data_IF_490621307410
#
_entry.id   IF_490621307410
#
_cell.length_a   1.000
_cell.length_b   1.000
_cell.length_c   1.000
_cell.angle_alpha   90.00
_cell.angle_beta   90.00
_cell.angle_gamma   90.00
#
_symmetry.space_group_name_H-M   'P 1'
#
loop_
_entity.id
_entity.type
_entity.pdbx_description
1 polymer ?
#
# COMPACT_ATOMS: atom_id res chain seq x y z
N UNK A 1 -27.75 22.40 21.69
CA UNK A 1 -26.54 22.43 20.95
C UNK A 1 -25.25 22.25 21.22
N UNK A 2 -25.04 22.22 22.83
CA UNK A 2 -23.71 21.72 22.98
C UNK A 2 -23.22 20.28 22.89
N UNK A 3 -24.64 19.45 23.23
CA UNK A 3 -24.09 17.95 23.22
C UNK A 3 -24.01 17.39 21.82
N UNK A 4 -24.26 17.52 20.96
CA UNK A 4 -23.84 17.61 19.68
C UNK A 4 -22.85 17.98 19.14
N UNK A 5 -22.08 19.43 19.66
CA UNK A 5 -20.53 19.97 19.15
C UNK A 5 -19.87 19.15 19.84
N UNK A 6 -19.59 17.96 21.08
CA UNK A 6 -18.36 17.42 21.33
C UNK A 6 -18.83 15.74 20.69
N UNK A 7 -19.84 15.62 20.67
CA UNK A 7 -20.23 13.90 19.90
C UNK A 7 -20.13 14.06 18.28
N UNK A 8 -20.28 14.70 18.01
CA UNK A 8 -19.91 14.75 16.04
C UNK A 8 -18.70 14.43 16.05
N UNK A 9 -17.21 14.68 16.91
CA UNK A 9 -16.09 15.11 16.24
C UNK A 9 -15.54 13.53 16.58
N UNK A 10 -16.40 13.13 18.31
CA UNK A 10 -16.07 12.25 18.84
C UNK A 10 -16.17 10.50 17.71
N UNK A 11 -17.81 11.03 17.37
CA UNK A 11 -18.22 9.76 16.49
C UNK A 11 -17.44 9.50 15.30
N UNK A 12 -17.04 10.64 14.88
CA UNK A 12 -16.02 10.64 13.57
C UNK A 12 -14.60 9.59 13.87
N UNK A 13 -14.17 10.12 14.80
CA UNK A 13 -12.88 9.72 15.45
C UNK A 13 -13.69 8.10 15.72
N UNK A 14 -14.27 7.46 16.03
CA UNK A 14 -14.76 5.96 16.47
C UNK A 14 -15.22 5.69 14.90
N UNK A 15 -15.54 6.26 13.90
CA UNK A 15 -15.96 6.05 12.31
C UNK A 15 -14.74 5.59 11.42
N UNK A 16 -13.75 6.81 11.95
CA UNK A 16 -12.54 6.26 11.09
C UNK A 16 -11.51 5.19 11.89
N UNK A 17 -11.95 5.14 13.08
CA UNK A 17 -11.07 3.75 14.15
C UNK A 17 -11.69 2.72 13.25
N UNK A 18 -12.95 2.62 13.17
CA UNK A 18 -13.96 1.63 12.75
C UNK A 18 -13.30 1.06 11.18
N UNK A 19 -13.68 1.72 10.70
CA UNK A 19 -13.03 1.72 9.16
C UNK A 19 -11.65 1.25 8.46
N UNK A 20 -10.57 1.93 9.49
CA UNK A 20 -9.04 1.36 9.65
C UNK A 20 -9.26 -0.40 9.64
N UNK A 21 -9.90 -0.40 11.15
CA UNK A 21 -9.95 -1.68 11.58
C UNK A 21 -10.37 -2.56 10.77
N UNK A 22 -11.67 -2.47 9.98
CA UNK A 22 -12.25 -3.03 9.48
C UNK A 22 -11.45 -3.59 7.93
N UNK A 23 -10.55 -2.34 7.74
CA UNK A 23 -9.59 -2.27 5.88
C UNK A 23 -8.26 -3.40 6.46
N UNK A 24 -7.81 -3.15 7.53
CA UNK A 24 -6.52 -4.32 8.60
C UNK A 24 -6.83 -5.70 8.50
N UNK A 25 -8.06 -5.89 9.12
CA UNK A 25 -8.84 -7.23 9.31
C UNK A 25 -8.96 -8.09 7.82
N UNK A 26 -9.92 -7.40 6.68
CA UNK A 26 -10.27 -7.52 5.81
C UNK A 26 -8.92 -7.95 4.99
N UNK A 27 -8.16 -6.89 4.91
CA UNK A 27 -6.70 -6.64 4.06
C UNK A 27 -5.69 -8.02 4.47
N UNK A 28 -6.16 -8.54 5.96
CA UNK A 28 -4.71 -9.62 6.55
C UNK A 28 -5.75 -11.17 6.07
N UNK A 29 -7.13 -10.92 6.36
CA UNK A 29 -8.06 -12.17 5.36
C UNK A 29 -6.99 -12.53 4.19
N UNK A 30 -7.64 -11.22 3.50
CA UNK A 30 -7.23 -11.77 2.12
C UNK A 30 -5.64 -12.24 1.46
N UNK A 31 -4.63 -11.37 2.22
CA UNK A 31 -3.11 -11.82 1.92
C UNK A 31 -2.98 -12.97 2.71
N UNK A 32 -3.54 -13.17 3.72
CA UNK A 32 -3.22 -14.78 4.20
C UNK A 32 -3.42 -16.11 3.69
N UNK A 33 -5.34 -15.55 3.23
CA UNK A 33 -5.80 -16.58 2.06
C UNK A 33 -4.88 -16.82 0.94
N UNK A 34 -4.25 -15.61 0.54
CA UNK A 34 -3.45 -15.81 -0.86
C UNK A 34 -2.12 -16.44 -0.45
N UNK A 35 -1.42 -16.10 0.52
CA UNK A 35 -0.52 -16.68 0.53
C UNK A 35 -0.47 -18.30 0.59
N UNK A 36 -1.13 -18.87 1.61
CA UNK A 36 -1.99 -19.90 1.95
C UNK A 36 -2.26 -20.55 0.41
N UNK A 37 -2.57 -20.00 -0.38
CA UNK A 37 -3.76 -20.90 -1.83
C UNK A 37 -1.80 -20.86 -2.65
N UNK A 38 -1.18 -19.77 -2.79
CA UNK A 38 -0.14 -20.02 -3.59
C UNK A 38 0.79 -20.68 -2.80
N UNK A 39 1.04 -20.57 -1.54
CA UNK A 39 1.96 -22.26 -0.86
C UNK A 39 1.24 -23.49 -1.37
N UNK A 40 0.08 -23.39 -1.18
CA UNK A 40 -0.65 -24.83 -1.33
C UNK A 40 -0.88 -25.53 -2.98
N UNK A 41 -0.68 -24.17 -3.97
CA UNK A 41 -0.91 -24.72 -5.35
C UNK A 41 1.05 -25.06 -5.97
N UNK A 42 2.11 -24.38 -4.55
CA UNK A 42 3.04 -24.88 -5.35
C UNK A 42 3.80 -26.39 -4.27
N UNK A 43 3.03 -26.75 -3.47
CA UNK A 43 3.34 -27.65 -2.67
C UNK A 43 2.43 -28.66 -2.93
N UNK A 44 1.40 -29.43 -3.39
CA UNK A 44 0.98 -29.67 -3.90
C UNK A 44 1.47 -30.49 -5.15
N UNK A 45 1.25 -32.09 -4.80
CA UNK A 45 2.15 -32.83 -5.24
C UNK A 45 0.86 -33.89 -6.13
N UNK A 46 1.36 -34.67 -7.41
CA UNK A 46 0.70 -35.46 -8.01
C UNK A 46 0.42 -36.87 -6.85
N UNK A 47 -0.99 -37.38 -7.30
CA UNK A 47 -1.14 -38.81 -6.68
C UNK A 47 -0.23 -39.94 -7.07
N UNK A 48 -0.18 -40.99 -6.06
CA UNK A 48 0.39 -42.28 -6.66
C UNK A 48 0.05 -42.94 -7.71
N UNK A 49 0.62 -42.79 -8.89
CA UNK A 49 0.13 -43.91 -10.21
C UNK A 49 -0.19 -44.98 -10.05
N UNK A 50 -1.34 -45.06 -10.52
CA UNK A 50 -2.35 -46.14 -10.22
C UNK A 50 -3.38 -46.01 -9.34
N UNK A 51 -3.21 -44.98 -8.08
CA UNK A 51 -3.70 -45.46 -6.68
C UNK A 51 -5.42 -44.26 -6.75
N UNK A 52 -6.24 -45.08 -5.98
CA UNK A 52 -7.74 -44.81 -6.23
C UNK A 52 -7.67 -43.28 -6.18
N UNK A 53 -6.94 -42.24 -6.09
CA UNK A 53 -6.82 -40.96 -6.03
C UNK A 53 -6.57 -40.72 -7.58
N UNK A 54 -5.47 -41.27 -8.07
CA UNK A 54 -5.21 -40.84 -9.89
C UNK A 54 -6.71 -41.35 -10.38
N UNK A 55 -7.28 -42.49 -10.44
CA UNK A 55 -8.28 -42.93 -11.25
C UNK A 55 -9.76 -41.80 -10.85
N UNK A 56 -9.68 -41.49 -9.88
CA UNK A 56 -10.78 -39.95 -9.49
C UNK A 56 -10.74 -38.68 -9.89
N UNK A 57 -9.70 -38.78 -10.81
CA UNK A 57 -8.94 -37.54 -11.86
C UNK A 57 -8.42 -36.30 -10.92
N UNK A 58 -7.68 -36.49 -9.76
CA UNK A 58 -6.82 -35.58 -8.51
C UNK A 58 -5.42 -35.39 -9.48
N UNK A 59 -5.37 -34.49 -9.65
CA UNK A 59 -4.27 -33.90 -10.05
C UNK A 59 -2.88 -33.75 -9.04
N UNK A 60 -3.57 -33.70 -8.37
CA UNK A 60 -2.63 -33.39 -7.02
C UNK A 60 -3.28 -33.78 -5.61
N UNK A 61 -2.55 -33.97 -4.83
CA UNK A 61 -3.01 -33.84 -3.12
C UNK A 61 -2.01 -33.61 -2.53
N UNK A 62 -1.46 -32.80 -0.92
CA UNK A 62 -1.23 -32.44 0.12
C UNK A 62 -1.67 -32.87 1.34
N UNK A 63 -1.54 -33.39 2.21
CA UNK A 63 -1.23 -33.56 3.88
C UNK A 63 -0.97 -32.72 4.39
N UNK A 64 -1.71 -32.23 5.49
CA UNK A 64 -0.85 -31.08 6.04
C UNK A 64 -1.69 -31.44 7.66
N UNK A 65 -1.23 -30.55 8.76
CA UNK A 65 -1.54 -31.11 9.90
C UNK A 65 -1.63 -29.30 10.69
N UNK A 66 -2.93 -29.41 11.12
CA UNK A 66 -3.34 -27.92 11.85
C UNK A 66 -4.51 -28.10 12.81
N UNK A 67 -4.00 -26.97 14.03
CA UNK A 67 -5.69 -27.66 15.15
C UNK A 67 -5.38 -28.79 15.64
N UNK A 68 -4.85 -29.40 15.62
CA UNK A 68 -5.28 -31.10 16.16
C UNK A 68 -5.62 -32.47 14.87
N UNK A 69 -5.69 -31.42 13.58
CA UNK A 69 -6.58 -32.70 12.71
C UNK A 69 -5.55 -32.68 11.62
N UNK A 70 -5.38 -33.61 10.48
CA UNK A 70 -4.79 -34.24 9.41
C UNK A 70 -5.91 -33.34 8.39
N UNK A 71 -5.32 -32.80 7.38
CA UNK A 71 -6.39 -32.02 6.01
C UNK A 71 -5.24 -32.84 5.19
N UNK A 72 -6.27 -33.42 4.05
CA UNK A 72 -5.60 -33.72 2.92
C UNK A 72 -6.27 -32.95 1.62
N UNK A 73 -6.40 -31.69 1.58
CA UNK A 73 -6.83 -31.08 0.07
C UNK A 73 -6.47 -31.30 -1.17
N UNK A 74 -6.94 -32.02 -2.46
CA UNK A 74 -7.11 -32.61 -3.29
C UNK A 74 -7.78 -31.66 -4.72
N UNK A 75 -6.75 -31.61 -5.60
CA UNK A 75 -6.86 -30.40 -6.61
C UNK A 75 -6.96 -31.31 -8.06
N UNK A 76 -7.80 -31.01 -8.24
CA UNK A 76 -8.76 -31.80 -9.57
C UNK A 76 -8.12 -30.91 -10.70
N UNK A 77 -7.91 -31.42 -11.71
CA UNK A 77 -7.00 -30.78 -12.88
C UNK A 77 -8.43 -29.79 -14.07
N UNK A 78 -9.57 -30.57 -13.88
CA UNK A 78 -10.74 -30.01 -14.94
C UNK A 78 -12.19 -30.06 -14.12
N UNK A 79 -12.47 -31.19 -13.34
CA UNK A 79 -13.46 -31.76 -12.48
C UNK A 79 -13.17 -32.95 -11.65
N UNK A 80 -14.06 -32.91 -10.41
CA UNK A 80 -14.52 -33.99 -9.69
C UNK A 80 -15.64 -34.84 -10.18
N UNK A 81 -15.44 -36.03 -10.68
CA UNK A 81 -16.92 -36.73 -11.25
C UNK A 81 -18.36 -36.18 -10.27
N UNK A 82 -18.40 -35.79 -9.18
CA UNK A 82 -19.61 -35.03 -8.39
C UNK A 82 -18.94 -33.61 -8.16
N UNK A 83 -19.65 -32.52 -8.13
CA UNK A 83 -19.43 -31.45 -8.04
C UNK A 83 -20.65 -31.59 -6.63
N UNK A 84 -19.23 -31.30 -5.82
CA UNK A 84 -20.48 -30.78 -4.35
C UNK A 84 -21.73 -29.82 -4.37
N UNK A 85 -22.41 -29.78 -3.79
CA UNK A 85 -23.46 -29.12 -3.51
C UNK A 85 -22.83 -27.67 -3.30
N UNK A 86 -22.06 -27.71 -2.17
CA UNK A 86 -21.11 -26.20 -1.49
C UNK A 86 -19.96 -25.71 -1.98
N UNK A 87 -19.81 -25.14 -2.87
CA UNK A 87 -18.62 -24.19 -3.13
C UNK A 87 -18.81 -23.04 -2.46
N UNK A 88 -17.51 -22.99 -1.80
CA UNK A 88 -16.76 -21.51 -1.09
C UNK A 88 -15.92 -20.94 -2.13
N UNK A 89 -16.10 -19.41 -1.97
CA UNK A 89 -15.55 -18.68 -2.81
C UNK A 89 -15.48 -17.69 -2.20
N UNK A 90 -13.74 -17.38 -2.60
CA UNK A 90 -12.61 -17.02 -2.02
C UNK A 90 -12.96 -15.18 -2.76
N UNK A 91 -13.59 -14.46 -2.46
CA UNK A 91 -14.11 -13.14 -3.10
C UNK A 91 -14.55 -11.88 -1.96
N UNK A 92 -14.79 -12.46 -0.84
CA UNK A 92 -15.04 -11.19 -0.19
C UNK A 92 -14.67 -10.64 0.64
N UNK A 93 -13.25 -11.28 1.12
CA UNK A 93 -11.54 -10.96 1.95
C UNK A 93 -11.51 -9.48 0.84
N UNK A 94 -10.90 -9.91 -0.99
CA UNK A 94 -10.53 -8.99 -1.56
C UNK A 94 -11.36 -8.04 -1.73
N UNK A 95 -12.76 -8.60 -1.73
CA UNK A 95 -14.03 -7.16 -2.35
C UNK A 95 -14.04 -6.31 -1.19
N UNK A 96 -13.92 -6.61 -0.01
CA UNK A 96 -13.92 -6.17 1.73
C UNK A 96 -12.74 -4.78 1.97
N UNK A 97 -11.80 -5.79 1.51
CA UNK A 97 -10.40 -5.12 2.02
C UNK A 97 -10.43 -3.83 0.58
N UNK A 98 -10.82 -4.16 -0.46
CA UNK A 98 -10.78 -2.32 -1.57
C UNK A 98 -12.02 -1.62 -1.07
N UNK A 99 -13.08 -2.09 -0.60
CA UNK A 99 -14.20 -1.30 -0.39
C UNK A 99 -13.57 -0.49 0.61
N UNK A 100 -13.57 -1.42 1.73
CA UNK A 100 -13.14 -0.24 3.00
C UNK A 100 -11.69 0.41 2.53
N UNK A 101 -11.14 -0.12 1.74
CA UNK A 101 -9.43 0.78 1.55
C UNK A 101 -9.84 2.01 0.71
N UNK A 102 -11.33 2.17 -0.02
CA UNK A 102 -11.44 3.09 -0.92
C UNK A 102 -12.39 4.25 -0.56
N UNK A 103 -12.71 3.72 0.57
CA UNK A 103 -13.63 4.38 1.68
C UNK A 103 -12.58 5.31 2.42
N UNK A 104 -11.58 4.37 2.96
CA UNK A 104 -10.45 5.14 3.57
C UNK A 104 -9.96 6.51 2.42
N UNK A 105 -9.26 5.97 1.40
CA UNK A 105 -8.95 6.56 0.23
C UNK A 105 -10.02 7.71 0.48
N UNK A 106 -11.55 7.71 0.12
CA UNK A 106 -12.29 8.94 -0.10
C UNK A 106 -11.58 9.63 0.99
N UNK A 107 -12.22 9.01 2.38
CA UNK A 107 -12.28 9.98 3.42
C UNK A 107 -10.92 10.80 3.60
N UNK A 108 -9.53 10.19 3.74
CA UNK A 108 -8.32 10.24 3.91
C UNK A 108 -7.73 11.25 3.09
N UNK A 109 -7.99 10.99 2.08
CA UNK A 109 -7.47 11.98 1.06
C UNK A 109 -7.93 12.71 0.19
N UNK A 110 -9.47 12.07 -0.32
CA UNK A 110 -10.44 12.60 -1.27
C UNK A 110 -11.18 13.82 -0.61
N UNK A 111 -11.53 14.40 0.57
CA UNK A 111 -12.30 15.04 1.32
C UNK A 111 -10.93 15.68 2.18
N UNK A 112 -10.09 15.57 2.72
CA UNK A 112 -8.76 16.24 3.23
C UNK A 112 -7.38 16.25 1.54
N UNK A 113 -8.50 16.64 0.64
CA UNK A 113 -7.13 16.85 -0.95
C UNK A 113 -6.56 17.87 -0.48
N UNK A 114 -6.65 19.14 -0.17
CA UNK A 114 -6.16 20.31 -0.15
C UNK A 114 -4.93 20.01 1.53
N UNK A 115 -4.62 18.85 2.15
CA UNK A 115 -3.91 18.53 3.30
C UNK A 115 -2.98 17.51 2.88
N UNK A 116 -3.58 16.46 1.93
CA UNK A 116 -3.28 15.52 1.93
C UNK A 116 -2.56 14.73 0.92
N UNK A 117 -2.96 15.58 -0.08
CA UNK A 117 -2.83 15.37 -2.04
C UNK A 117 -1.97 16.41 -2.10
N UNK A 118 -2.45 17.74 -2.05
CA UNK A 118 -1.75 19.06 -2.76
C UNK A 118 -0.19 19.48 -1.63
N UNK A 119 0.93 19.75 -2.43
CA UNK A 119 1.93 20.27 -2.32
C UNK A 119 2.29 21.35 -3.31
N UNK A 120 2.38 22.34 -2.72
CA UNK A 120 2.44 24.00 -3.51
C UNK A 120 3.43 23.63 -4.72
N UNK A 121 4.73 23.68 -4.01
CA UNK A 121 6.05 23.54 -4.25
C UNK A 121 5.98 22.22 -5.13
N UNK A 122 4.50 21.32 -5.67
CA UNK A 122 5.04 20.51 -6.57
C UNK A 122 4.18 20.87 -7.68
N UNK A 123 3.16 20.90 -7.33
CA UNK A 123 1.71 21.35 -8.54
C UNK A 123 0.81 22.03 -7.75
N UNK A 124 0.75 23.47 -8.27
CA UNK A 124 -0.44 24.29 -8.22
C UNK A 124 -1.91 23.50 -8.47
N UNK A 125 -2.37 22.73 -7.76
CA UNK A 125 -3.60 22.17 -8.04
C UNK A 125 -4.65 22.50 -7.74
N UNK A 126 -6.22 22.31 -8.17
CA UNK A 126 -7.44 22.75 -7.17
C UNK A 126 -7.70 21.25 -6.79
N UNK A 127 -8.32 21.09 -5.63
CA UNK A 127 -8.63 19.95 -5.07
C UNK A 127 -9.33 18.96 -6.33
N UNK A 128 -10.13 19.31 -7.27
CA UNK A 128 -10.93 18.08 -8.22
C UNK A 128 -9.95 17.92 -8.78
N UNK A 129 -8.70 18.87 -9.66
CA UNK A 129 -7.73 18.03 -9.91
C UNK A 129 -6.92 17.25 -9.75
N UNK A 130 -6.78 17.47 -8.55
CA UNK A 130 -5.72 16.74 -7.22
C UNK A 130 -6.86 15.25 -7.17
N UNK A 131 -7.84 14.95 -7.05
CA UNK A 131 -9.04 13.80 -6.96
C UNK A 131 -8.78 13.30 -8.27
N UNK A 132 -9.13 14.00 -9.35
CA UNK A 132 -9.75 13.30 -10.80
C UNK A 132 -8.15 12.96 -11.10
N UNK A 133 -6.63 13.36 -10.89
CA UNK A 133 -5.66 12.21 -10.81
C UNK A 133 -5.24 11.78 -9.73
N UNK A 134 -5.98 11.22 -8.51
CA UNK A 134 -5.89 10.22 -8.24
C UNK A 134 -7.04 8.88 -8.66
N UNK A 135 -8.35 9.40 -8.93
CA UNK A 135 -9.05 8.73 -9.45
C UNK A 135 -8.76 7.94 -11.04
N UNK A 136 -8.58 9.03 -11.90
CA UNK A 136 -7.38 8.23 -13.24
C UNK A 136 -6.74 7.55 -13.27
N UNK A 137 -5.30 7.73 -12.16
CA UNK A 137 -4.52 6.83 -11.83
C UNK A 137 -4.68 5.30 -11.57
N UNK A 138 -6.18 5.54 -10.84
CA UNK A 138 -6.63 3.74 -10.36
C UNK A 138 -7.38 3.65 -11.53
N UNK A 139 -7.70 3.98 -12.61
CA UNK A 139 -8.66 3.31 -13.93
C UNK A 139 -7.33 3.14 -14.85
N UNK A 140 -6.89 4.06 -15.03
CA UNK A 140 -5.60 4.22 -16.04
C UNK A 140 -4.87 2.54 -15.20
N UNK A 141 -4.24 2.52 -14.51
CA UNK A 141 -3.64 1.65 -13.91
C UNK A 141 -4.34 0.07 -14.30
N UNK A 142 -5.33 0.08 -13.82
CA UNK A 142 -6.00 -1.23 -14.45
C UNK A 142 -6.63 -1.66 -15.81
N UNK A 143 -6.72 -0.28 -16.66
CA UNK A 143 -6.71 -0.63 -18.09
C UNK A 143 -5.49 -0.85 -18.29
N UNK A 144 -4.31 -0.77 -18.13
CA UNK A 144 -2.73 -0.56 -19.03
C UNK A 144 -2.61 -2.23 -18.33
N UNK A 145 -2.58 -2.28 -17.21
CA UNK A 145 -2.58 -3.89 -16.73
C UNK A 145 -3.07 -4.91 -17.68
N UNK A 146 -4.33 -4.95 -17.20
CA UNK A 146 -5.25 -6.11 -18.38
C UNK A 146 -4.88 -5.72 -19.69
N UNK A 147 -4.97 -4.63 -20.25
CA UNK A 147 -4.57 -4.96 -21.87
C UNK A 147 -3.24 -5.54 -21.98
N UNK A 148 -1.93 -5.04 -21.14
CA UNK A 148 -0.56 -5.80 -21.41
C UNK A 148 -0.72 -7.38 -21.12
N UNK A 149 -2.12 -7.72 -19.55
CA UNK A 149 -2.18 -9.13 -19.80
C UNK A 149 -2.77 -10.02 -20.87
N UNK A 150 -3.52 -9.25 -21.66
CA UNK A 150 -4.48 -10.05 -22.83
C UNK A 150 -3.36 -9.70 -24.06
N UNK A 151 -2.77 -9.09 -23.97
CA UNK A 151 -1.70 -8.71 -25.14
C UNK A 151 -0.32 -10.18 -25.05
N UNK A 152 0.45 -10.14 -26.47
CA UNK A 152 1.47 -10.93 -26.92
C UNK A 152 2.58 -10.89 -25.56
N UNK A 153 2.34 -9.77 -24.75
CA UNK A 153 3.62 -8.94 -23.86
C UNK A 153 3.15 -10.47 -22.43
N UNK A 154 1.72 -10.48 -21.92
CA UNK A 154 0.93 -11.33 -21.07
C UNK A 154 1.34 -12.98 -21.14
N UNK A 155 1.87 -13.16 -22.22
CA UNK A 155 2.37 -15.25 -22.48
C UNK A 155 4.30 -15.33 -21.70
N UNK A 156 4.82 -14.28 -21.78
CA UNK A 156 5.94 -14.07 -20.95
C UNK A 156 6.12 -13.20 -19.77
N UNK A 157 6.42 -14.66 -18.65
CA UNK A 157 6.09 -13.72 -17.13
C UNK A 157 7.13 -12.91 -16.93
N UNK A 158 8.36 -12.98 -17.39
CA UNK A 158 9.69 -11.98 -17.26
C UNK A 158 9.70 -10.91 -17.63
N UNK A 159 9.46 -10.87 -18.37
CA UNK A 159 8.93 -9.73 -19.79
C UNK A 159 7.99 -9.03 -19.06
N UNK A 160 6.90 -9.36 -19.02
CA UNK A 160 5.40 -9.00 -18.49
C UNK A 160 6.07 -8.20 -17.02
N UNK A 161 6.85 -9.12 -16.38
CA UNK A 161 7.70 -8.47 -14.64
C UNK A 161 8.24 -7.29 -14.54
N UNK A 162 9.10 -7.31 -15.76
CA UNK A 162 9.53 -6.01 -16.17
C UNK A 162 9.22 -4.58 -16.75
N UNK A 163 8.00 -4.91 -17.75
CA UNK A 163 7.50 -3.65 -18.29
C UNK A 163 6.45 -3.43 -17.04
N UNK A 164 5.47 -4.58 -16.32
CA UNK A 164 4.93 -3.81 -15.12
C UNK A 164 5.56 -3.15 -14.16
N UNK A 165 6.73 -3.85 -13.51
CA UNK A 165 7.77 -2.83 -12.59
C UNK A 165 8.21 -0.98 -13.18
N UNK A 166 8.43 -1.72 -14.89
CA UNK A 166 8.69 -0.29 -14.98
C UNK A 166 7.52 1.08 -15.60
N UNK A 167 6.49 0.34 -14.91
CA UNK A 167 4.99 0.89 -15.18
C UNK A 167 4.92 1.70 -13.76
N UNK A 168 5.05 0.85 -12.93
CA UNK A 168 4.41 1.29 -11.46
C UNK A 168 5.81 2.34 -11.31
N UNK A 169 6.54 2.08 -11.31
CA UNK A 169 8.10 3.17 -11.27
C UNK A 169 7.50 4.79 -11.73
N UNK A 170 7.15 4.29 -13.36
CA UNK A 170 6.88 5.35 -14.18
C UNK A 170 5.68 5.79 -13.45
N UNK A 171 4.13 5.24 -12.81
CA UNK A 171 3.34 5.60 -12.87
C UNK A 171 3.58 6.60 -11.06
N UNK A 172 4.55 5.86 -10.21
CA UNK A 172 5.04 6.56 -9.30
C UNK A 172 5.86 8.05 -9.42
N UNK A 173 6.59 8.22 -10.27
CA UNK A 173 7.44 9.28 -10.95
C UNK A 173 6.56 10.76 -11.47
N UNK A 174 5.48 9.81 -12.11
CA UNK A 174 4.11 10.86 -13.08
C UNK A 174 3.80 11.73 -11.45
N UNK A 175 3.34 10.88 -10.74
CA UNK A 175 2.33 11.10 -9.26
C UNK A 175 3.24 11.59 -8.90
N UNK A 176 4.18 11.62 -8.60
CA UNK A 176 5.22 12.60 -7.54
C UNK A 176 5.36 14.03 -8.48
N UNK A 177 5.35 14.18 -9.17
CA UNK A 177 5.28 15.70 -10.27
C UNK A 177 3.93 16.03 -10.20
N UNK A 178 2.95 15.82 -9.33
CA UNK A 178 1.47 16.52 -9.17
C UNK A 178 1.18 16.17 -7.96
N UNK A 179 1.38 15.19 -7.27
CA UNK A 179 0.77 14.84 -6.00
C UNK A 179 2.12 15.28 -4.71
N UNK A 180 1.65 15.76 -3.28
CA UNK A 180 2.01 15.14 -2.84
C UNK A 180 2.50 13.67 -2.19
N UNK A 181 4.18 13.48 -1.89
CA UNK A 181 4.95 12.24 -1.87
C UNK A 181 4.32 11.41 -1.30
N UNK A 182 3.43 11.66 -0.06
CA UNK A 182 2.18 11.00 0.97
C UNK A 182 1.30 10.61 -0.38
N UNK A 183 1.00 11.13 -1.14
CA UNK A 183 -0.46 11.05 -1.59
C UNK A 183 0.24 10.05 -3.07
N UNK A 184 0.94 10.25 -3.33
CA UNK A 184 1.99 9.50 -4.77
C UNK A 184 1.87 8.53 -4.35
N UNK A 185 2.77 7.87 -3.14
CA UNK A 185 2.53 6.17 -2.69
C UNK A 185 1.23 5.55 -2.39
N UNK A 186 0.90 6.45 -2.00
CA UNK A 186 -0.87 5.93 -1.93
C UNK A 186 -1.62 5.74 -3.11
N UNK A 187 -1.24 6.42 -3.61
CA UNK A 187 -2.20 5.79 -5.09
C UNK A 187 -1.26 5.06 -5.26
N UNK A 188 -0.22 5.00 -6.31
CA UNK A 188 0.18 3.56 -6.33
C UNK A 188 -0.01 2.40 -6.02
N UNK A 189 -0.12 2.48 -4.38
CA UNK A 189 -0.48 1.29 -3.73
C UNK A 189 -1.83 1.00 -3.78
N UNK A 190 -2.98 2.10 -3.74
CA UNK A 190 -4.42 1.74 -4.75
C UNK A 190 -4.31 1.60 -5.43
N UNK A 191 -3.95 1.98 -6.47
CA UNK A 191 -3.65 1.26 -8.23
C UNK A 191 -3.43 -0.45 -8.30
N UNK A 192 -2.44 -0.66 -7.28
CA UNK A 192 -2.28 -1.98 -7.14
C UNK A 192 -3.10 -2.94 -6.38
N UNK A 193 -3.70 -2.39 -5.70
CA UNK A 193 -5.08 -3.01 -4.70
C UNK A 193 -6.25 -2.85 -5.33
N UNK A 194 -6.34 -2.20 -6.20
CA UNK A 194 -7.22 -1.89 -7.79
C UNK A 194 -7.18 -3.25 -8.74
N UNK A 195 -5.75 -3.33 -9.41
CA UNK A 195 -5.42 -4.36 -9.93
C UNK A 195 -6.08 -5.41 -9.22
N UNK A 196 -5.47 -5.96 -7.73
CA UNK A 196 -5.77 -7.25 -7.96
C UNK A 196 -7.03 -7.14 -7.25
N UNK A 197 -7.98 -6.43 -6.99
CA UNK A 197 -9.30 -6.89 -6.66
C UNK A 197 -10.04 -6.82 -8.24
N UNK A 198 -10.08 -5.91 -9.04
CA UNK A 198 -10.22 -5.97 -10.31
C UNK A 198 -9.81 -7.38 -10.89
N UNK A 199 -8.87 -8.26 -11.26
CA UNK A 199 -8.51 -9.65 -11.27
C UNK A 199 -9.06 -10.78 -10.46
N UNK A 200 -10.24 -10.59 -9.47
CA UNK A 200 -11.08 -11.16 -8.68
C UNK A 200 -11.95 -11.31 -9.31
N UNK A 201 -12.66 -9.87 -9.59
CA UNK A 201 -14.31 -9.63 -9.42
C UNK A 201 -14.08 -9.89 -10.87
N UNK A 202 -13.46 -9.39 -12.18
CA UNK A 202 -13.66 -9.45 -13.38
C UNK A 202 -13.23 -10.72 -14.13
N UNK A 203 -12.46 -11.04 -13.93
CA UNK A 203 -11.66 -12.41 -14.37
C UNK A 203 -11.82 -13.94 -13.74
N UNK A 204 -11.49 -13.92 -12.02
CA UNK A 204 -11.40 -15.00 -11.59
C UNK A 204 -12.51 -15.48 -11.07
N UNK A 205 -13.72 -14.63 -10.65
CA UNK A 205 -14.66 -15.32 -10.36
C UNK A 205 -15.81 -15.58 -11.63
N UNK A 206 -15.98 -14.77 -12.24
CA UNK A 206 -16.49 -15.25 -13.47
C UNK A 206 -15.96 -16.14 -14.04
N UNK A 207 -14.71 -15.86 -14.21
CA UNK A 207 -14.27 -17.49 -15.16
C UNK A 207 -14.34 -18.83 -14.07
N UNK A 208 -14.28 -18.90 -13.07
CA UNK A 208 -14.29 -19.53 -12.35
C UNK A 208 -16.23 -20.34 -12.02
N UNK A 209 -17.13 -19.55 -12.15
CA UNK A 209 -18.48 -19.61 -12.61
C UNK A 209 -18.63 -20.50 -13.58
N UNK A 210 -17.87 -19.69 -14.99
CA UNK A 210 -17.93 -20.31 -15.68
C UNK A 210 -17.96 -22.01 -16.42
N UNK A 211 -16.59 -22.29 -15.63
CA UNK A 211 -15.91 -23.63 -15.52
C UNK A 211 -17.44 -24.24 -14.61
N UNK A 212 -17.79 -24.17 -13.64
CA UNK A 212 -18.62 -25.17 -12.68
C UNK A 212 -20.08 -25.04 -13.20
N UNK A 213 -20.48 -24.08 -14.16
CA UNK A 213 -22.07 -24.10 -15.65
C UNK A 213 -21.75 -24.93 -15.86
N UNK A 214 -20.50 -25.13 -16.55
CA UNK A 214 -20.06 -25.82 -17.75
C UNK A 214 -20.15 -27.49 -17.20
N UNK A 215 -19.41 -27.92 -16.09
CA UNK A 215 -19.58 -28.92 -15.48
C UNK A 215 -20.38 -29.25 -15.11
N UNK A 216 -21.66 -28.47 -14.47
CA UNK A 216 -22.80 -29.01 -13.88
C UNK A 216 -23.97 -29.42 -15.17
N UNK A 217 -23.54 -28.77 -16.15
CA UNK A 217 -24.12 -29.06 -17.25
C UNK A 217 -23.93 -30.61 -18.09
N UNK A 218 -22.50 -31.29 -17.53
CA UNK A 218 -21.98 -32.26 -17.71
C UNK A 218 -21.10 -32.32 -18.74
N UNK A 219 -20.31 -30.65 -18.71
CA UNK A 219 -19.50 -30.71 -19.93
C UNK A 219 -18.26 -30.71 -19.66
N UNK A 220 -17.14 -30.19 -20.13
CA UNK A 220 -16.10 -30.18 -19.84
C UNK A 220 -15.60 -27.83 -19.92
N UNK A 221 -14.91 -27.81 -18.97
CA UNK A 221 -14.98 -26.79 -18.64
C UNK A 221 -13.69 -26.14 -19.46
N UNK A 222 -13.38 -24.51 -20.60
CA UNK A 222 -13.04 -24.11 -20.98
C UNK A 222 -11.28 -24.05 -20.19
N UNK A 223 -10.33 -24.36 -20.55
CA UNK A 223 -8.98 -24.32 -19.82
C UNK A 223 -8.58 -22.81 -20.05
N UNK A 224 -9.32 -21.92 -20.81
CA UNK A 224 -8.73 -20.89 -20.50
C UNK A 224 -9.31 -19.55 -19.22
N UNK A 225 -10.18 -20.02 -18.78
CA UNK A 225 -10.86 -19.21 -17.53
C UNK A 225 -9.60 -19.92 -16.79
N UNK A 226 -9.39 -21.22 -16.37
CA UNK A 226 -8.36 -21.26 -14.91
C UNK A 226 -6.78 -20.89 -15.56
N UNK A 227 -6.49 -21.07 -17.02
CA UNK A 227 -5.15 -20.35 -17.38
C UNK A 227 -4.93 -18.86 -17.11
N UNK A 228 -5.89 -17.99 -17.41
CA UNK A 228 -6.23 -16.93 -16.93
C UNK A 228 -6.72 -16.57 -15.76
N UNK A 229 -7.07 -17.26 -14.95
CA UNK A 229 -6.72 -17.08 -13.59
C UNK A 229 -5.68 -17.27 -12.79
N UNK A 230 -4.84 -18.39 -13.00
CA UNK A 230 -3.69 -18.97 -12.84
C UNK A 230 -2.89 -17.38 -12.41
N UNK A 231 -2.59 -17.25 -14.05
CA UNK A 231 -2.34 -15.64 -14.15
C UNK A 231 -2.04 -14.34 -13.14
N UNK A 232 -3.17 -14.50 -13.59
CA UNK A 232 -4.00 -13.19 -12.58
C UNK A 232 -3.25 -13.79 -10.61
N UNK A 233 -3.63 -14.79 -10.50
CA UNK A 233 -3.55 -15.10 -8.83
C UNK A 233 -1.92 -14.41 -8.98
N UNK A 234 -1.10 -15.04 -10.08
CA UNK A 234 0.74 -15.15 -9.94
C UNK A 234 0.95 -13.64 -9.91
N UNK A 235 0.32 -12.80 -10.26
CA UNK A 235 0.46 -11.44 -10.28
C UNK A 235 0.36 -10.71 -9.06
N UNK A 236 -0.96 -10.94 -9.07
CA UNK A 236 -1.35 -10.75 -7.42
C UNK A 236 -0.37 -11.24 -6.21
N UNK A 237 -0.07 -12.76 -6.29
CA UNK A 237 0.89 -12.89 -5.24
C UNK A 237 2.47 -11.94 -5.47
N UNK A 238 2.77 -11.32 -6.32
CA UNK A 238 4.12 -10.70 -6.97
C UNK A 238 4.03 -9.40 -6.29
N UNK A 239 2.28 -9.30 -6.32
CA UNK A 239 2.45 -7.86 -5.66
C UNK A 239 1.81 -6.95 -4.18
N UNK A 240 1.98 -8.68 -3.77
CA UNK A 240 1.61 -8.22 -2.06
C UNK A 240 2.39 -7.76 -1.47
N UNK A 241 3.95 -8.11 -1.38
CA UNK A 241 4.96 -7.24 -0.53
C UNK A 241 4.69 -5.57 -0.83
N UNK A 242 5.07 -5.68 -2.01
CA UNK A 242 5.21 -4.35 -2.63
C UNK A 242 3.93 -3.33 -2.06
N UNK A 243 2.57 -4.20 -1.78
CA UNK A 243 1.39 -3.22 -1.29
C UNK A 243 1.50 -2.97 -0.20
N UNK A 244 1.94 -4.01 0.95
CA UNK A 244 1.98 -4.04 1.96
C UNK A 244 2.74 -2.81 2.36
N UNK A 245 4.03 -3.08 1.58
CA UNK A 245 5.15 -1.67 2.11
C UNK A 245 4.56 -0.18 1.68
N UNK A 246 3.44 -0.25 0.81
CA UNK A 246 2.93 1.05 0.58
C UNK A 246 2.01 1.61 1.57
N UNK A 247 1.49 0.37 2.12
CA UNK A 247 -0.01 0.36 2.91
C UNK A 247 0.82 0.75 4.48
N UNK A 248 2.25 0.39 4.94
CA UNK A 248 2.49 1.48 5.83
C UNK A 248 3.65 2.42 5.95
N UNK A 249 3.98 2.57 4.80
CA UNK A 249 4.42 3.83 3.97
C UNK A 249 4.74 5.09 4.68
N UNK A 250 3.46 5.60 5.08
CA UNK A 250 2.81 6.36 5.81
C UNK A 250 3.29 6.98 7.16
N UNK A 251 3.73 6.08 7.45
CA UNK A 251 4.20 6.14 9.37
C UNK A 251 5.94 6.18 9.20
N UNK A 252 6.59 5.93 7.85
CA UNK A 252 8.26 6.43 7.45
C UNK A 252 8.17 7.80 6.77
N UNK A 253 8.19 9.00 6.88
CA UNK A 253 8.26 10.08 6.25
C UNK A 253 9.68 10.07 5.22
N UNK A 254 10.38 9.55 5.84
CA UNK A 254 11.93 9.57 4.87
C UNK A 254 11.96 9.04 3.63
N UNK A 255 10.67 8.09 3.39
CA UNK A 255 10.47 7.51 2.22
C UNK A 255 9.88 8.23 0.78
N UNK A 256 8.76 9.05 1.41
CA UNK A 256 8.12 9.21 0.44
C UNK A 256 8.39 11.43 0.69
N UNK A 257 9.06 11.43 1.51
CA UNK A 257 9.75 13.19 0.97
C UNK A 257 11.06 13.05 0.66
N UNK A 258 12.01 11.87 0.09
CA UNK A 258 13.04 12.26 -0.57
C UNK A 258 12.63 12.67 -1.65
N UNK A 259 13.72 13.60 -2.40
CA UNK A 259 13.61 14.25 -3.86
C UNK A 259 13.50 13.10 -5.06
N UNK A 260 13.91 12.35 -4.51
CA UNK A 260 13.54 10.88 -5.44
C UNK A 260 12.82 10.03 -4.61
N UNK A 261 11.31 10.03 -4.23
CA UNK A 261 10.71 9.39 -3.38
C UNK A 261 9.98 8.08 -4.44
N UNK A 262 10.27 8.49 -5.96
CA UNK A 262 9.56 6.93 -6.49
C UNK A 262 10.59 6.33 -6.82
N UNK A 263 12.12 6.71 -6.83
CA UNK A 263 12.88 5.86 -6.94
C UNK A 263 13.40 4.50 -5.63
N UNK A 264 13.06 5.45 -4.50
CA UNK A 264 13.16 4.73 -3.15
C UNK A 264 11.89 3.85 -3.18
N UNK A 265 10.89 4.38 -3.47
CA UNK A 265 9.49 3.82 -4.00
C UNK A 265 9.89 2.35 -4.62
N UNK A 266 10.24 2.38 -6.33
CA UNK A 266 11.00 1.26 -7.29
C UNK A 266 12.01 0.38 -6.22
N UNK A 267 12.85 0.70 -5.55
CA UNK A 267 13.81 -0.25 -4.54
C UNK A 267 13.43 -0.97 -3.87
N UNK A 268 12.25 -0.48 -2.73
CA UNK A 268 11.25 -0.93 -2.15
C UNK A 268 10.34 -2.13 -2.30
N UNK A 269 9.91 -2.35 -3.66
CA UNK A 269 8.74 -2.93 -4.51
C UNK A 269 9.89 -4.05 -4.89
N UNK A 270 10.91 -3.74 -5.41
CA UNK A 270 12.22 -4.18 -5.99
C UNK A 270 12.49 -5.70 -5.28
N UNK A 271 13.16 -5.01 -4.13
CA UNK A 271 13.24 -5.94 -2.55
C UNK A 271 12.09 -6.59 -2.34
N UNK A 272 10.85 -6.36 -1.86
CA UNK A 272 9.74 -7.27 -1.91
C UNK A 272 9.28 -8.23 -2.76
N UNK A 273 9.71 -7.63 -4.25
CA UNK A 273 9.73 -8.86 -5.23
C UNK A 273 10.54 -9.98 -5.57
N UNK A 274 11.77 -9.21 -5.02
CA UNK A 274 12.95 -10.28 -4.45
C UNK A 274 12.86 -11.63 -3.53
N UNK A 275 12.38 -10.99 -2.73
CA UNK A 275 11.86 -11.83 -1.49
C UNK A 275 10.85 -12.68 -1.36
N UNK A 276 9.79 -12.07 -2.09
CA UNK A 276 8.18 -12.90 -2.76
C UNK A 276 9.00 -14.13 -3.61
N UNK A 277 9.87 -13.67 -4.93
CA UNK A 277 9.86 -14.85 -5.65
C UNK A 277 11.15 -15.91 -5.27
N UNK A 278 12.22 -15.42 -3.82
CA UNK A 278 12.67 -16.32 -3.00
C UNK A 278 11.61 -17.83 -2.63
N UNK A 279 10.31 -17.45 -1.59
CA UNK A 279 9.52 -18.03 -1.25
C UNK A 279 8.53 -18.74 -2.17
N UNK A 280 8.31 -18.19 -3.66
CA UNK A 280 7.40 -18.83 -4.54
C UNK A 280 8.18 -19.84 -5.08
N UNK A 281 9.53 -20.05 -5.27
CA UNK A 281 10.80 -21.32 -5.55
C UNK A 281 10.81 -22.30 -4.18
N UNK A 282 10.92 -21.56 -2.91
CA UNK A 282 11.57 -22.47 -1.53
C UNK A 282 10.21 -23.17 -2.08
N UNK A 283 9.14 -23.19 -1.99
CA UNK A 283 7.68 -23.85 -1.66
C UNK A 283 7.43 -24.91 -2.54
N UNK A 284 8.52 -24.42 -3.93
CA UNK A 284 8.81 -25.75 -5.36
C UNK A 284 9.95 -26.69 -5.29
N UNK A 285 10.53 -26.04 -3.40
CA UNK A 285 11.55 -27.40 -3.41
C UNK A 285 13.01 -26.68 -3.93
N UNK A 286 13.12 -25.09 -4.44
CA UNK A 286 13.95 -24.55 -4.86
C UNK A 286 14.17 -23.68 -3.92
N UNK A 287 15.86 -23.62 -3.38
CA UNK A 287 16.14 -22.58 -2.51
C UNK A 287 17.11 -22.19 -3.35
N UNK A 288 16.93 -20.51 -3.33
CA UNK A 288 17.58 -20.12 -4.50
C UNK A 288 18.14 -18.98 -3.40
N UNK A 289 18.85 -18.98 -2.33
CA UNK A 289 19.45 -17.48 -1.33
C UNK A 289 19.94 -16.05 -2.16
N UNK A 290 20.04 -16.01 -3.49
CA UNK A 290 20.72 -15.40 -4.01
C UNK A 290 19.43 -14.35 -4.17
N UNK A 291 18.52 -14.62 -4.10
CA UNK A 291 17.23 -13.05 -4.54
C UNK A 291 16.90 -12.82 -2.65
N UNK A 292 16.76 -13.58 -1.91
CA UNK A 292 16.61 -12.68 -0.64
C UNK A 292 18.04 -12.24 -0.07
N UNK A 293 19.65 -12.60 -0.54
CA UNK A 293 20.65 -11.98 -0.47
C UNK A 293 20.69 -10.60 -1.29
N UNK A 294 20.17 -10.97 -2.43
CA UNK A 294 19.90 -9.26 -3.46
C UNK A 294 18.96 -8.17 -2.79
N UNK A 295 18.28 -9.34 -2.10
CA UNK A 295 16.86 -7.51 -1.69
C UNK A 295 17.63 -7.22 -0.63
N UNK A 296 18.23 -7.76 0.66
CA UNK A 296 18.73 -7.44 1.53
C UNK A 296 19.56 -6.58 1.21
N UNK A 297 20.47 -6.71 0.19
CA UNK A 297 21.53 -5.79 -0.62
C UNK A 297 20.87 -4.09 -1.30
N UNK A 298 19.73 -4.65 -1.90
CA UNK A 298 18.95 -3.51 -1.96
C UNK A 298 18.47 -2.29 -1.25
N UNK A 299 18.59 -3.02 -0.44
CA UNK A 299 17.98 -2.13 1.05
C UNK A 299 18.89 -1.53 1.86
N UNK A 300 20.33 -2.56 1.91
CA UNK A 300 21.25 -1.84 2.86
C UNK A 300 21.69 -0.35 2.16
N UNK A 301 21.78 -0.65 0.80
CA UNK A 301 22.12 0.38 -0.38
C UNK A 301 21.16 1.54 -0.63
N UNK A 302 20.17 1.49 -0.46
CA UNK A 302 19.26 2.23 -0.22
C UNK A 302 19.20 3.16 1.42
N UNK A 303 19.16 2.24 2.09
CA UNK A 303 19.08 3.41 4.05
C UNK A 303 20.65 3.93 3.90
N UNK A 304 21.63 3.64 3.03
CA UNK A 304 22.72 4.22 2.79
C UNK A 304 22.69 5.47 1.56
N UNK A 305 22.28 5.15 0.36
CA UNK A 305 21.47 6.09 -0.27
C UNK A 305 20.61 7.06 0.22
N UNK A 306 19.43 7.29 1.25
CA UNK A 306 19.36 8.18 1.75
C UNK A 306 19.10 8.70 3.03
N UNK A 307 20.23 8.29 3.66
CA UNK A 307 20.81 8.65 5.13
C UNK A 307 20.39 10.41 5.08
N UNK A 308 19.97 10.81 6.04
CA UNK A 308 20.07 12.10 5.91
C UNK A 308 21.60 12.78 6.39
N UNK A 309 21.42 13.92 5.38
CA UNK A 309 23.00 15.02 5.80
C UNK A 309 22.84 15.53 6.74
N UNK A 310 23.89 15.74 7.44
CA UNK A 310 24.04 16.90 8.96
C UNK A 310 23.88 17.98 8.63
N UNK A 311 23.32 18.31 9.40
CA UNK A 311 22.18 19.69 9.28
C UNK A 311 23.71 20.80 9.26
N UNK A 312 23.60 21.90 8.10
CA UNK A 312 23.88 22.79 7.92
C UNK A 312 24.06 23.83 9.25
N UNK A 313 25.26 24.29 10.02
CA UNK A 313 25.22 25.27 10.85
C UNK A 313 25.11 26.76 10.50
N UNK A 314 23.71 27.01 10.91
CA UNK A 314 23.06 28.33 10.55
C UNK A 314 23.47 29.12 11.67
N UNK A 315 23.91 30.59 11.41
CA UNK A 315 23.95 31.42 12.45
C UNK A 315 22.78 31.26 13.90
N UNK A 316 23.37 32.13 14.49
CA UNK A 316 22.66 31.96 15.74
C UNK A 316 21.50 33.08 15.75
N UNK A 317 20.16 31.87 15.90
CA UNK A 317 18.98 32.66 15.72
C UNK A 317 18.14 32.66 17.12
N UNK A 318 17.75 34.19 16.95
CA UNK A 318 16.81 34.40 18.67
C UNK A 318 15.69 33.34 18.88
N UNK A 319 15.05 32.51 19.97
CA UNK A 319 14.02 32.37 20.27
C UNK A 319 12.82 33.54 19.45
N UNK A 320 12.90 34.45 19.68
CA UNK A 320 12.03 35.35 19.16
C UNK A 320 11.60 35.14 17.65
N UNK A 321 12.57 34.88 17.08
CA UNK A 321 12.82 34.44 15.84
C UNK A 321 11.96 33.52 15.15
N UNK A 322 12.64 31.96 16.08
CA UNK A 322 11.90 30.97 15.65
C UNK A 322 10.36 30.70 16.17
N UNK A 323 9.31 31.61 17.32
CA UNK A 323 8.49 31.53 17.96
C UNK A 323 7.76 32.06 16.60
N UNK A 324 8.15 33.56 15.97
CA UNK A 324 7.49 33.80 14.84
C UNK A 324 7.64 32.87 13.38
N UNK A 325 8.31 32.04 13.99
CA UNK A 325 8.10 31.32 12.18
C UNK A 325 7.26 30.07 12.86
N UNK A 326 7.37 29.80 14.25
CA UNK A 326 6.38 28.46 14.77
C UNK A 326 4.75 29.53 14.82
N UNK A 327 4.64 30.34 15.14
CA UNK A 327 3.32 31.18 15.08
C UNK A 327 2.76 31.26 13.76
N UNK A 328 3.68 31.52 12.80
CA UNK A 328 3.38 31.68 11.06
C UNK A 328 2.81 30.34 10.60
N UNK A 329 3.72 29.48 11.11
CA UNK A 329 3.58 28.07 9.97
C UNK A 329 3.46 27.18 10.57
N UNK A 330 2.69 27.00 12.20
CA UNK A 330 2.84 25.30 12.60
C UNK A 330 0.82 26.26 13.89
N UNK A 331 0.85 27.29 14.26
CA UNK A 331 -0.26 27.41 15.21
C UNK A 331 -1.65 27.51 14.69
N UNK A 332 -1.79 27.32 13.15
CA UNK A 332 -3.09 27.40 12.86
C UNK A 332 -3.92 26.08 12.69
N UNK A 333 -2.84 24.89 13.11
CA UNK A 333 -3.22 23.53 13.42
C UNK A 333 -2.78 22.76 15.09
N UNK A 334 -1.83 23.69 15.43
CA UNK A 334 -1.10 23.41 16.67
C UNK A 334 -1.74 24.50 17.95
N UNK A 335 -2.81 24.39 18.12
CA UNK A 335 -3.39 25.40 18.90
C UNK A 335 -4.39 25.20 19.92
N UNK A 336 -4.68 25.51 21.10
CA UNK A 336 -5.78 25.07 21.97
C UNK A 336 -7.07 24.51 21.08
N UNK A 337 -7.28 25.78 20.03
CA UNK A 337 -8.53 26.21 19.31
C UNK A 337 -7.99 26.11 17.73
N UNK A 338 -7.60 25.07 16.96
CA UNK A 338 -7.14 24.95 15.76
C UNK A 338 -7.90 25.62 14.66
N UNK A 339 -7.08 26.49 13.97
CA UNK A 339 -8.17 27.25 12.56
C UNK A 339 -8.28 27.06 11.56
N UNK A 340 -7.27 25.98 11.23
CA UNK A 340 -6.95 24.99 9.84
C UNK A 340 -8.08 24.81 9.57
N UNK A 341 -8.91 24.76 8.60
CA UNK A 341 -10.02 23.63 8.38
C UNK A 341 -9.20 22.26 7.89
N UNK A 342 -10.28 21.03 8.78
CA UNK A 342 -10.00 19.78 8.82
C UNK A 342 -9.35 19.55 9.99
N UNK A 343 -8.80 20.12 10.93
CA UNK A 343 -8.35 20.05 12.08
C UNK A 343 -9.45 20.17 12.86
N UNK A 344 -9.76 19.57 14.04
CA UNK A 344 -10.76 19.90 14.96
C UNK A 344 -10.23 19.84 16.76
N UNK A 345 -8.65 19.34 16.48
CA UNK A 345 -7.76 19.48 17.75
C UNK A 345 -6.86 19.38 17.16
N UNK A 346 -5.42 19.59 17.96
CA UNK A 346 -4.06 19.96 17.58
C UNK A 346 -3.47 18.28 17.34
N UNK A 347 -3.17 17.80 16.52
CA UNK A 347 -2.74 16.75 16.05
C UNK A 347 -1.73 15.98 17.14
N UNK A 348 -1.57 14.82 17.06
CA UNK A 348 -0.66 14.06 18.06
C UNK A 348 -1.38 14.65 19.82
N UNK A 349 -2.14 15.67 20.13
CA UNK A 349 -2.01 16.43 21.40
C UNK A 349 -1.41 17.92 21.50
N UNK A 350 -0.37 18.17 20.22
CA UNK A 350 0.91 18.46 20.08
C UNK A 350 0.10 20.12 20.22
N UNK A 351 0.68 20.85 21.18
CA UNK A 351 -0.02 22.54 20.95
C UNK A 351 1.27 23.30 21.25
N UNK A 352 1.42 24.48 20.27
CA UNK A 352 3.04 25.19 20.33
C UNK A 352 2.11 27.06 19.91
N UNK A 353 1.03 27.03 20.54
CA UNK A 353 1.02 28.31 20.71
C UNK A 353 1.61 29.45 21.87
N UNK A 354 2.37 28.97 22.53
CA UNK A 354 2.96 29.46 23.61
C UNK A 354 4.27 29.16 23.58
N UNK A 355 5.38 29.65 23.67
CA UNK A 355 6.42 30.21 24.18
C UNK A 355 7.22 28.95 24.46
N UNK A 356 6.04 28.36 26.23
CA UNK A 356 7.01 27.07 26.94
C UNK A 356 6.37 25.98 26.26
N UNK A 357 5.36 26.21 25.41
CA UNK A 357 4.46 24.91 24.60
C UNK A 357 5.80 24.76 22.99
N UNK A 358 6.28 25.26 23.02
CA UNK A 358 7.23 25.63 21.20
C UNK A 358 8.72 24.58 22.23
N UNK A 359 9.10 25.22 23.34
CA UNK A 359 10.28 25.15 23.58
C UNK A 359 10.18 23.18 24.28
N UNK A 360 9.25 22.91 25.42
CA UNK A 360 9.14 21.36 25.69
C UNK A 360 8.53 20.82 24.51
N UNK A 361 8.52 20.91 23.53
CA UNK A 361 8.05 19.77 21.95
C UNK A 361 9.35 20.24 20.73
N UNK A 362 10.42 21.15 21.29
CA UNK A 362 11.49 21.19 20.51
C UNK A 362 11.93 20.36 19.70
N UNK A 363 12.36 19.14 20.14
CA UNK A 363 12.71 17.48 19.96
C UNK A 363 11.87 17.30 18.45
N UNK A 364 10.45 17.06 19.19
CA UNK A 364 9.92 16.84 17.92
C UNK A 364 9.51 17.90 16.92
N UNK A 365 9.53 19.38 16.99
CA UNK A 365 9.58 20.01 16.23
C UNK A 365 10.72 20.38 15.21
N UNK A 366 12.10 19.97 15.70
CA UNK A 366 13.03 19.73 14.62
C UNK A 366 13.45 18.03 14.03
N UNK A 367 12.89 17.24 14.90
CA UNK A 367 12.52 16.18 14.63
C UNK A 367 11.79 16.05 12.73
N UNK A 368 10.17 16.59 12.87
CA UNK A 368 9.47 16.74 11.98
C UNK A 368 9.65 18.08 10.92
N UNK A 369 10.13 19.02 10.93
CA UNK A 369 10.28 20.43 10.72
C UNK A 369 11.65 20.27 9.93
N UNK A 370 12.41 19.88 10.37
CA UNK A 370 14.03 19.79 10.03
C UNK A 370 14.20 18.57 9.20
N UNK A 371 14.59 17.56 9.95
CA UNK A 371 14.82 16.38 10.03
C UNK A 371 14.20 15.67 8.47
N UNK A 372 12.69 15.16 9.00
CA UNK A 372 11.90 14.26 8.39
C UNK A 372 11.27 15.42 6.92
N UNK A 373 11.42 17.01 7.05
CA UNK A 373 10.65 17.93 6.43
C UNK A 373 9.10 17.09 6.18
N UNK A 374 8.24 16.62 7.28
CA UNK A 374 7.27 15.91 7.30
C UNK A 374 5.85 17.20 7.51
N UNK A 375 6.23 17.74 8.42
CA UNK A 375 5.64 19.30 8.85
C UNK A 375 6.37 20.53 8.37
N UNK A 376 5.31 21.51 8.03
CA UNK A 376 4.08 21.47 7.81
C UNK A 376 3.11 20.71 6.91
N UNK A 377 2.43 19.91 7.14
CA UNK A 377 1.67 18.89 6.17
C UNK A 377 1.75 19.23 4.85
N UNK A 378 2.33 18.46 4.25
CA UNK A 378 2.08 18.75 2.51
C UNK A 378 2.72 20.48 2.23
N UNK A 379 3.31 20.98 3.14
CA UNK A 379 3.95 22.62 3.12
C UNK A 379 2.82 23.33 2.92
N UNK A 380 1.76 22.88 3.63
CA UNK A 380 0.29 24.26 3.49
C UNK A 380 0.70 25.43 3.67
N UNK A 381 1.62 25.92 5.21
CA UNK A 381 1.75 27.08 5.58
C UNK A 381 2.74 27.99 4.72
N UNK A 382 3.53 26.92 3.52
CA UNK A 382 4.39 27.66 2.53
C UNK A 382 5.38 27.72 3.73
N UNK A 383 6.27 27.10 4.49
CA UNK A 383 7.31 27.39 5.39
C UNK A 383 8.93 26.50 4.09
N UNK A 384 9.71 27.68 4.24
CA UNK A 384 10.48 27.34 3.61
C UNK A 384 12.20 27.18 4.08
N UNK A 385 13.06 26.75 3.22
CA UNK A 385 14.11 25.53 3.42
C UNK A 385 14.65 26.93 4.58
N UNK A 386 14.76 28.06 4.20
CA UNK A 386 15.64 28.90 5.48
C UNK A 386 14.87 28.85 6.87
N UNK A 387 13.74 28.98 6.67
CA UNK A 387 13.05 28.81 8.05
C UNK A 387 13.29 27.66 9.11
N UNK A 388 13.16 26.68 7.99
CA UNK A 388 13.83 25.16 8.59
C UNK A 388 15.06 25.10 9.08
N UNK A 389 15.98 25.83 8.29
CA UNK A 389 17.45 25.99 8.78
C UNK A 389 17.64 27.17 10.08
N UNK A 390 16.55 27.77 10.41
CA UNK A 390 16.61 29.04 11.76
C UNK A 390 16.05 28.06 12.67
N UNK A 391 15.09 27.04 12.34
CA UNK A 391 14.44 26.11 13.52
C UNK A 391 15.42 25.36 13.84
N UNK A 392 16.59 24.87 13.03
CA UNK A 392 17.04 23.58 13.08
C UNK A 392 18.39 24.17 14.15
N UNK A 393 18.67 25.36 13.90
CA UNK A 393 20.25 26.04 14.49
C UNK A 393 19.56 26.56 15.72
N UNK A 394 18.14 26.94 15.79
CA UNK A 394 17.74 26.85 17.47
C UNK A 394 17.82 25.78 18.22
N UNK A 395 17.50 24.73 17.49
CA UNK A 395 17.19 23.62 18.76
C UNK A 395 18.70 23.13 18.65
N UNK A 396 19.74 22.74 17.96
CA UNK A 396 20.94 23.00 17.79
C UNK A 396 21.99 23.56 18.92
N UNK A 397 21.37 25.18 18.99
CA UNK A 397 22.18 25.71 20.08
C UNK A 397 21.36 25.23 21.29
N UNK A 398 20.49 24.52 21.98
CA UNK A 398 20.32 24.27 23.17
C UNK A 398 18.53 24.58 23.38
N UNK A 399 17.90 25.13 22.19
CA UNK A 399 16.38 25.38 22.33
C UNK A 399 16.25 26.22 23.35
N UNK A 400 17.06 27.05 23.75
CA UNK A 400 16.52 28.47 24.52
C UNK A 400 15.63 29.25 23.78
#
# INVERSE_FOLDING_TARGET
MEVFDYLIPYALDWFNLLLRWLHVITGIAWIGASFYFVWLDNTIRPPAPGSELAKKGVSGELWAVHGGGFYNPQKYLVAPSELPKELHWFKWEAYATWLSGFALLTIAYYFNAQAMMIDKAVADLSTWQAVGIGIGSLVVGWTVYDLLCRSKLGQHDLAFGVVMFAFLVLSAWVLSNYLSGRAAYIHVGAMIGTIMVANVLMLIIPGQRKMVAAMAAGGKPDPIHGQRAKQRSVHNNYFTLPVLFIMISNHYAMTYRHQHAWAVLAAMMAAGVLIRHFFNLRHRGRTEWRYPVAGVAVLLALAVAIAPKAPVVAPAVSFAQVQAIVTQRCVSCHSDHPTQPGFAAAPAGIMLHTPDLVRQNAAKVYQQTVQLKAMPIANLTNMTDAERAQVGAWFEAGAK
#
